data_IF_813778900373
#
_entry.id   IF_813778900373
#
_cell.length_a   1.000
_cell.length_b   1.000
_cell.length_c   1.000
_cell.angle_alpha   90.00
_cell.angle_beta   90.00
_cell.angle_gamma   90.00
#
_symmetry.space_group_name_H-M   'P 1'
#
loop_
_entity.id
_entity.type
_entity.pdbx_description
1 polymer ?
#
# COMPACT_ATOMS: atom_id res chain seq x y z
N UNK A 1 7.91 -33.63 26.22
CA UNK A 1 7.03 -33.74 25.30
C UNK A 1 5.64 -32.71 25.25
N UNK A 2 5.85 -31.79 23.94
CA UNK A 2 5.32 -30.49 23.75
C UNK A 2 3.80 -30.89 23.34
N UNK A 3 3.03 -30.92 24.22
CA UNK A 3 1.08 -31.53 23.36
C UNK A 3 0.88 -30.35 22.96
N UNK A 4 0.69 -30.30 21.49
CA UNK A 4 0.34 -29.10 20.73
C UNK A 4 -1.32 -28.90 20.89
N UNK A 5 -1.45 -28.11 21.38
CA UNK A 5 -2.59 -27.48 21.47
C UNK A 5 -3.28 -27.24 20.00
N UNK A 6 -4.66 -27.56 20.38
CA UNK A 6 -5.53 -26.81 18.66
C UNK A 6 -5.74 -25.19 19.05
N UNK A 7 -5.11 -25.08 18.01
CA UNK A 7 -4.74 -23.42 17.80
C UNK A 7 -5.71 -23.13 17.35
N UNK A 8 -6.54 -21.65 18.73
CA UNK A 8 -7.18 -21.05 17.90
C UNK A 8 -7.22 -19.85 17.11
N UNK A 9 -7.92 -19.52 16.57
CA UNK A 9 -7.13 -18.14 15.70
C UNK A 9 -7.15 -17.28 16.30
N UNK A 10 -6.09 -16.35 15.54
CA UNK A 10 -5.87 -15.31 16.90
C UNK A 10 -6.22 -14.13 16.24
N UNK A 11 -7.01 -13.11 16.65
CA UNK A 11 -7.95 -12.51 16.23
C UNK A 11 -6.49 -11.12 15.86
N UNK A 12 -5.29 -10.62 16.49
CA UNK A 12 -4.66 -9.47 16.09
C UNK A 12 -4.05 -9.92 14.45
N UNK A 13 -4.13 -11.52 14.38
CA UNK A 13 -3.40 -11.96 12.79
C UNK A 13 -4.26 -11.54 11.82
N UNK A 14 -5.72 -11.87 12.70
CA UNK A 14 -6.42 -11.36 11.25
C UNK A 14 -6.59 -9.82 11.33
N UNK A 15 -6.65 -9.29 11.96
CA UNK A 15 -6.53 -7.76 12.22
C UNK A 15 -5.23 -7.28 11.25
N UNK A 16 -4.13 -7.83 11.91
CA UNK A 16 -2.71 -7.23 11.01
C UNK A 16 -3.00 -7.81 9.06
N UNK A 17 -3.57 -9.21 9.22
CA UNK A 17 -3.65 -9.14 7.31
C UNK A 17 -4.84 -8.46 6.88
N UNK A 18 -5.76 -7.86 7.60
CA UNK A 18 -6.97 -6.97 7.05
C UNK A 18 -6.55 -5.51 6.90
N UNK A 19 -5.18 -5.19 7.99
CA UNK A 19 -4.60 -3.88 7.20
C UNK A 19 -3.80 -4.46 6.60
N UNK A 20 -2.89 -5.04 6.52
CA UNK A 20 -2.02 -5.49 5.59
C UNK A 20 -2.52 -4.85 3.67
N UNK A 21 -3.76 -5.40 3.54
CA UNK A 21 -4.51 -5.25 2.36
C UNK A 21 -4.88 -4.18 2.39
N UNK A 22 -5.57 -3.26 3.17
CA UNK A 22 -5.73 -1.87 3.07
C UNK A 22 -4.66 -1.03 2.50
N UNK A 23 -3.25 -1.51 3.61
CA UNK A 23 -2.32 -0.57 3.28
C UNK A 23 -2.05 -0.99 1.55
N UNK A 24 -2.11 -2.32 1.22
CA UNK A 24 -1.67 -2.65 -0.36
C UNK A 24 -2.34 -1.92 -1.36
N UNK A 25 -3.65 -2.00 -1.37
CA UNK A 25 -5.05 -1.21 -1.93
C UNK A 25 -4.61 -0.15 -2.33
N UNK A 26 -4.53 0.40 -0.54
CA UNK A 26 -4.60 2.24 -0.59
C UNK A 26 -3.75 3.17 -0.85
N UNK A 27 -2.14 2.14 -0.66
CA UNK A 27 -0.75 3.11 -0.52
C UNK A 27 -0.18 3.19 -1.94
N UNK A 28 0.41 3.93 -2.87
CA UNK A 28 1.18 3.61 -3.53
C UNK A 28 2.18 4.50 -3.67
N UNK A 29 3.34 4.12 -4.71
CA UNK A 29 4.64 4.84 -5.20
C UNK A 29 4.48 5.57 -6.16
N UNK A 30 5.03 6.40 -6.43
CA UNK A 30 5.07 7.56 -7.82
C UNK A 30 6.63 7.64 -7.84
N UNK A 31 7.23 7.68 -9.16
CA UNK A 31 8.07 8.02 -9.32
C UNK A 31 8.07 9.66 -10.35
N UNK A 32 9.03 10.85 -9.75
CA UNK A 32 9.12 11.55 -10.56
C UNK A 32 9.76 11.59 -11.39
N UNK A 33 9.54 12.38 -12.80
CA UNK A 33 9.85 12.26 -14.00
C UNK A 33 11.22 12.86 -14.20
N UNK A 34 11.13 13.73 -13.59
CA UNK A 34 12.00 14.94 -13.44
C UNK A 34 13.51 14.81 -12.37
N UNK A 35 12.95 14.51 -11.11
CA UNK A 35 14.38 14.18 -10.34
C UNK A 35 14.63 12.95 -10.17
N UNK A 36 13.90 11.63 -10.83
CA UNK A 36 13.24 10.35 -10.36
C UNK A 36 13.96 9.76 -8.92
N UNK A 37 12.98 10.87 -8.36
CA UNK A 37 12.49 10.90 -6.96
C UNK A 37 11.08 9.39 -6.35
N UNK A 38 10.95 8.84 -5.53
CA UNK A 38 10.29 8.51 -4.84
C UNK A 38 8.92 8.89 -3.88
N UNK A 39 7.83 9.13 -4.31
CA UNK A 39 6.87 9.36 -3.45
C UNK A 39 6.29 8.57 -3.02
N UNK A 40 5.77 8.52 -1.30
CA UNK A 40 4.47 7.50 -1.25
C UNK A 40 3.38 7.92 -1.29
N UNK A 41 2.40 8.21 -1.32
CA UNK A 41 1.01 8.36 -1.44
C UNK A 41 -0.10 7.43 -1.26
N UNK A 42 -1.15 8.21 -0.77
CA UNK A 42 -2.57 7.76 -0.05
C UNK A 42 -3.65 7.23 -1.66
N UNK A 43 -3.71 6.47 -1.80
CA UNK A 43 -4.68 6.75 -3.32
C UNK A 43 -5.93 7.15 -2.94
N UNK A 44 -6.95 7.59 -4.20
CA UNK A 44 -7.96 8.10 -3.29
C UNK A 44 -9.25 6.90 -3.89
N UNK A 45 -8.99 5.71 -4.41
CA UNK A 45 -9.42 4.52 -4.70
C UNK A 45 -8.86 3.10 -4.32
N UNK A 46 -9.40 1.96 -3.71
CA UNK A 46 -8.21 0.65 -3.87
C UNK A 46 -7.82 0.54 -5.29
N UNK A 47 -6.58 -0.23 -5.36
CA UNK A 47 -6.07 -0.30 -6.62
C UNK A 47 -5.13 -1.68 -6.17
N UNK A 48 -5.07 -2.88 -6.70
CA UNK A 48 -3.70 -3.63 -6.68
C UNK A 48 -2.49 -2.99 -7.63
N UNK A 49 -2.34 -2.11 -8.26
CA UNK A 49 -1.10 -1.67 -8.57
C UNK A 49 -0.75 -0.34 -7.21
N UNK A 50 0.52 -0.82 -7.55
CA UNK A 50 1.81 -0.52 -5.91
C UNK A 50 2.37 1.25 -7.07
N UNK A 51 2.66 0.56 -8.21
CA UNK A 51 3.84 1.29 -8.57
C UNK A 51 3.23 2.43 -9.77
N UNK A 52 3.26 4.00 -9.92
CA UNK A 52 3.19 4.60 -10.89
C UNK A 52 4.43 5.39 -11.53
N UNK A 53 4.05 5.58 -13.00
CA UNK A 53 5.33 6.03 -13.62
C UNK A 53 4.62 6.71 -14.85
N UNK A 54 4.78 8.02 -15.31
CA UNK A 54 4.57 8.62 -16.45
C UNK A 54 5.53 7.47 -17.48
N UNK A 55 4.74 6.78 -18.57
CA UNK A 55 4.97 6.57 -19.84
C UNK A 55 5.41 7.44 -20.71
N UNK A 56 5.38 8.53 -20.43
CA UNK A 56 5.50 9.98 -21.50
C UNK A 56 6.39 10.68 -20.80
N UNK A 57 7.13 10.49 -19.04
CA UNK A 57 7.88 11.66 -18.59
C UNK A 57 7.33 13.02 -18.64
N UNK A 58 8.17 13.77 -19.20
CA UNK A 58 7.97 15.53 -19.41
C UNK A 58 7.33 15.55 -20.66
N UNK A 59 7.05 14.68 -21.44
CA UNK A 59 7.64 14.49 -23.07
C UNK A 59 5.56 15.17 -23.92
N UNK A 60 5.09 15.32 -24.52
CA UNK A 60 3.50 15.90 -24.55
C UNK A 60 3.41 14.19 -25.53
N UNK A 61 2.13 14.02 -25.56
CA UNK A 61 1.53 12.84 -26.19
C UNK A 61 1.56 12.86 -27.56
N UNK A 62 2.06 12.03 -28.53
CA UNK A 62 2.07 12.18 -30.32
C UNK A 62 1.07 11.58 -30.62
N UNK A 63 0.42 11.65 -31.83
CA UNK A 63 -0.83 10.82 -32.21
C UNK A 63 -0.76 9.77 -32.42
N UNK A 64 0.44 9.02 -32.43
CA UNK A 64 0.60 7.63 -33.04
C UNK A 64 1.22 7.07 -31.66
N UNK A 65 0.75 7.29 -30.34
CA UNK A 65 1.34 7.19 -29.09
C UNK A 65 0.72 5.54 -29.10
N UNK A 66 1.46 4.75 -28.61
CA UNK A 66 0.94 3.03 -28.49
C UNK A 66 -0.42 3.26 -27.05
N UNK A 67 -1.46 2.50 -27.60
CA UNK A 67 -3.22 2.49 -27.27
C UNK A 67 -2.72 1.67 -25.32
N UNK A 68 -1.82 1.23 -25.16
CA UNK A 68 -1.12 0.29 -24.14
C UNK A 68 -0.71 1.49 -22.92
N UNK A 69 0.11 2.19 -23.83
CA UNK A 69 1.12 3.75 -23.13
C UNK A 69 -0.24 4.25 -22.35
N UNK A 70 -0.60 4.91 -23.68
CA UNK A 70 -2.10 5.88 -23.30
C UNK A 70 -3.09 5.05 -21.79
N UNK A 71 -3.01 4.73 -21.97
CA UNK A 71 -3.98 3.48 -20.75
C UNK A 71 -3.23 3.92 -19.74
N UNK A 72 -1.81 3.74 -19.47
CA UNK A 72 -0.83 3.72 -18.60
C UNK A 72 -0.94 5.06 -17.86
N UNK A 73 -0.74 6.33 -18.91
CA UNK A 73 -0.67 7.40 -18.53
C UNK A 73 -2.23 8.17 -18.38
N UNK A 74 -2.95 7.53 -18.51
CA UNK A 74 -4.21 7.69 -18.48
C UNK A 74 -4.41 7.60 -16.39
N UNK A 75 -3.81 6.56 -16.30
CA UNK A 75 -3.90 6.06 -14.83
C UNK A 75 -2.93 7.13 -14.10
N UNK A 76 -1.39 6.90 -14.12
CA UNK A 76 -0.81 8.19 -13.94
C UNK A 76 -1.26 9.03 -13.48
N UNK A 77 -1.99 9.90 -14.61
CA UNK A 77 -2.84 11.06 -14.79
C UNK A 77 -4.13 11.20 -13.55
N UNK A 78 -4.49 10.35 -13.32
CA UNK A 78 -5.46 10.31 -12.57
C UNK A 78 -5.45 10.11 -11.50
N UNK A 79 -4.16 9.35 -10.86
CA UNK A 79 -3.59 8.94 -9.55
C UNK A 79 -3.07 10.03 -9.00
N UNK A 80 -1.92 10.45 -9.46
CA UNK A 80 -0.88 11.34 -9.59
C UNK A 80 -1.30 12.82 -9.69
N UNK A 81 -1.78 13.30 -10.97
CA UNK A 81 -1.93 14.58 -11.59
C UNK A 81 -3.14 15.37 -10.89
N UNK A 82 -4.12 14.44 -11.19
CA UNK A 82 -5.41 14.65 -11.49
C UNK A 82 -6.07 14.66 -10.02
N UNK A 83 -5.62 13.85 -9.56
CA UNK A 83 -6.49 13.27 -7.56
C UNK A 83 -5.32 13.14 -6.46
N UNK A 84 -4.79 14.27 -6.24
CA UNK A 84 -4.01 14.38 -5.42
C UNK A 84 -4.22 14.41 -3.47
N UNK A 85 -5.43 12.90 -3.59
CA UNK A 85 -5.81 13.43 -1.97
C UNK A 85 -4.59 13.00 -1.40
N UNK A 86 -3.69 12.64 -1.37
CA UNK A 86 -2.35 12.60 -0.20
C UNK A 86 -1.90 14.47 0.20
N UNK A 87 -2.26 15.42 -0.68
CA UNK A 87 -1.84 16.83 -0.76
C UNK A 87 -2.83 16.90 0.37
N UNK A 88 -3.89 16.90 0.60
CA UNK A 88 -4.59 16.77 1.91
C UNK A 88 -3.59 15.97 3.72
N UNK A 89 -3.41 16.74 4.26
CA UNK A 89 -2.35 16.67 5.06
C UNK A 89 -3.18 15.34 5.84
N UNK A 90 -4.12 15.54 6.56
CA UNK A 90 -4.89 14.35 7.54
C UNK A 90 -4.96 13.04 6.53
N UNK A 91 -4.92 12.94 4.97
CA UNK A 91 -4.99 12.25 4.32
C UNK A 91 -3.46 10.69 4.35
N UNK A 92 -2.96 12.50 4.11
CA UNK A 92 -1.35 11.68 4.44
C UNK A 92 -0.70 11.20 5.71
N UNK A 93 -1.08 12.14 6.83
CA UNK A 93 -0.69 11.37 8.52
C UNK A 93 -1.59 10.12 8.86
N UNK A 94 -2.97 10.02 8.35
CA UNK A 94 -3.73 8.69 8.48
C UNK A 94 -2.93 7.63 7.61
N UNK A 95 -2.45 7.82 6.17
CA UNK A 95 -1.67 6.58 5.72
C UNK A 95 -0.44 6.05 6.24
N UNK A 96 0.29 7.54 7.17
CA UNK A 96 1.42 6.77 8.17
C UNK A 96 1.24 6.51 9.15
N UNK A 97 0.29 6.66 9.58
CA UNK A 97 -0.39 6.10 11.35
C UNK A 97 -0.43 4.76 11.03
N UNK A 98 -1.14 4.45 9.95
CA UNK A 98 -1.94 3.51 9.53
C UNK A 98 -0.68 1.92 9.08
N UNK A 99 0.51 2.77 8.27
CA UNK A 99 1.51 1.55 7.91
C UNK A 99 2.23 1.36 9.53
N UNK A 100 2.82 2.91 10.25
CA UNK A 100 3.16 2.27 11.41
C UNK A 100 2.61 1.66 12.56
N UNK A 101 1.23 1.58 12.31
CA UNK A 101 0.56 0.82 13.24
C UNK A 101 0.52 -1.08 13.28
N UNK A 102 0.28 -1.11 12.23
CA UNK A 102 -0.03 -2.51 11.40
C UNK A 102 1.28 -3.59 11.96
N UNK A 103 2.69 -3.16 11.74
CA UNK A 103 3.42 -4.01 12.30
C UNK A 103 3.20 -4.05 13.54
N UNK A 104 2.93 -3.36 14.17
CA UNK A 104 2.94 -3.53 15.97
C UNK A 104 2.25 -4.68 16.16
N UNK A 105 0.78 -4.58 15.40
CA UNK A 105 -0.21 -6.10 15.80
C UNK A 105 0.25 -7.15 15.12
N UNK A 106 0.65 -6.84 14.28
CA UNK A 106 1.48 -8.58 13.38
C UNK A 106 2.52 -8.86 14.36
N UNK A 107 3.03 -8.16 15.27
CA UNK A 107 4.20 -8.53 16.27
C UNK A 107 3.78 -9.13 17.20
N UNK A 108 2.40 -8.52 17.92
CA UNK A 108 1.97 -8.61 19.03
C UNK A 108 1.34 -10.45 18.56
N UNK A 109 0.69 -10.28 17.60
CA UNK A 109 -0.35 -11.90 17.29
C UNK A 109 0.45 -12.43 17.14
N UNK A 110 1.56 -12.64 16.08
CA UNK A 110 2.55 -13.32 16.38
C UNK A 110 3.38 -13.85 17.70
N UNK A 111 3.34 -13.14 18.32
CA UNK A 111 4.11 -13.35 19.95
C UNK A 111 2.87 -14.33 21.00
N UNK A 112 1.60 -13.71 20.68
CA UNK A 112 0.59 -14.56 20.93
C UNK A 112 0.47 -15.90 20.72
N UNK A 113 0.65 -16.07 19.41
CA UNK A 113 0.62 -17.68 18.96
C UNK A 113 1.58 -18.05 18.99
N UNK A 114 2.91 -17.62 19.24
CA UNK A 114 4.02 -18.14 19.62
C UNK A 114 4.02 -18.95 21.25
N UNK A 115 3.50 -18.01 22.19
CA UNK A 115 2.80 -18.30 23.25
C UNK A 115 2.17 -19.57 23.72
N UNK A 116 0.65 -19.31 23.23
CA UNK A 116 -0.12 -20.17 23.53
C UNK A 116 0.00 -21.65 23.01
N UNK A 117 1.14 -21.65 21.23
CA UNK A 117 1.33 -23.02 20.98
C UNK A 117 2.79 -23.33 21.88
N UNK A 118 3.18 -22.51 22.92
CA UNK A 118 4.62 -23.34 23.82
C UNK A 118 4.27 -23.31 24.86
N UNK A 119 3.21 -23.42 25.56
CA UNK A 119 3.02 -23.42 26.91
C UNK A 119 4.19 -24.03 27.92
N UNK A 120 5.23 -23.61 28.36
CA UNK A 120 5.99 -24.25 29.33
C UNK A 120 5.05 -23.89 30.37
#
# INVERSE_FOLDING_TARGET
MLKKKNTKINPYLIISVVLLLIIWLMMGVSQDDEFNEYNVFVKYRPTTQLYFKSPLGMDDMPPDFPEKLRAKQAIYDDFILTRHWSDHEVVSITGRILVLITPVFLFIGIYKQIKNNYQI
#
